data_IF_079550894805
#
_entry.id   IF_079550894805
#
_cell.length_a   1.000
_cell.length_b   1.000
_cell.length_c   1.000
_cell.angle_alpha   90.00
_cell.angle_beta   90.00
_cell.angle_gamma   90.00
#
_symmetry.space_group_name_H-M   'P 1'
#
loop_
_entity.id
_entity.type
_entity.pdbx_description
1 polymer ?
#
# COMPACT_ATOMS: atom_id res chain seq x y z
N UNK A 1 -3.71 -11.85 23.23
CA UNK A 1 -1.94 -11.61 22.77
C UNK A 1 -2.00 -12.52 22.17
N UNK A 2 -1.95 -12.00 20.48
CA UNK A 2 -1.21 -13.11 19.63
C UNK A 2 -0.19 -13.49 19.87
N UNK A 3 0.62 -14.15 20.28
CA UNK A 3 1.91 -14.63 20.10
C UNK A 3 2.82 -13.99 19.08
N UNK A 4 2.70 -13.23 17.71
CA UNK A 4 3.20 -12.14 16.63
C UNK A 4 3.50 -10.98 17.38
N UNK A 5 2.54 -10.57 18.25
CA UNK A 5 2.19 -8.80 18.10
C UNK A 5 4.04 -8.27 19.53
N UNK A 6 3.86 -8.79 20.15
CA UNK A 6 5.39 -8.94 20.88
C UNK A 6 6.82 -8.45 20.13
N UNK A 7 6.70 -9.13 19.22
CA UNK A 7 8.17 -8.93 18.03
C UNK A 7 7.65 -8.30 16.95
N UNK A 8 7.00 -8.23 16.67
CA UNK A 8 6.26 -7.17 15.92
C UNK A 8 5.92 -5.78 16.06
N UNK A 9 5.82 -5.61 17.29
CA UNK A 9 5.65 -4.32 18.61
C UNK A 9 7.10 -3.87 18.20
N UNK A 10 8.00 -4.62 19.25
CA UNK A 10 9.44 -5.07 19.68
C UNK A 10 10.32 -4.15 17.90
N UNK A 11 10.09 -4.81 17.05
CA UNK A 11 10.50 -4.33 15.17
C UNK A 11 9.92 -3.19 15.05
N UNK A 12 8.77 -2.85 15.20
CA UNK A 12 8.02 -1.65 15.03
C UNK A 12 8.99 -0.39 15.75
N UNK A 13 9.28 -0.58 17.00
CA UNK A 13 10.00 0.45 17.77
C UNK A 13 11.09 0.56 16.88
N UNK A 14 12.10 -0.47 17.04
CA UNK A 14 13.11 -0.36 15.99
C UNK A 14 13.52 0.87 14.81
N UNK A 15 12.84 0.58 13.98
CA UNK A 15 12.01 1.28 12.97
C UNK A 15 11.61 3.01 13.24
N UNK A 16 10.85 3.20 13.72
CA UNK A 16 9.92 3.93 14.46
C UNK A 16 10.86 5.44 14.88
N UNK A 17 11.86 3.96 15.63
CA UNK A 17 12.61 5.12 16.57
C UNK A 17 14.02 4.93 16.39
N UNK A 18 15.10 6.25 16.92
CA UNK A 18 16.45 5.72 16.74
C UNK A 18 17.09 6.66 17.96
N UNK A 19 18.28 6.16 18.38
CA UNK A 19 18.62 6.81 19.56
C UNK A 19 19.61 7.95 19.02
N UNK A 20 19.29 9.48 19.57
CA UNK A 20 20.45 10.60 19.23
C UNK A 20 20.45 11.57 20.69
N UNK A 21 21.41 11.08 21.10
CA UNK A 21 22.26 11.74 22.76
C UNK A 21 21.70 11.42 23.32
N UNK A 22 21.24 10.10 24.18
CA UNK A 22 20.64 9.34 24.68
C UNK A 22 19.44 9.25 24.76
N UNK A 23 18.52 9.75 24.09
CA UNK A 23 17.00 10.27 24.05
C UNK A 23 16.07 9.26 22.83
N UNK A 24 15.69 8.59 22.68
CA UNK A 24 14.63 7.73 21.19
C UNK A 24 13.92 8.97 21.26
N UNK A 25 14.30 9.18 19.45
CA UNK A 25 13.78 9.81 18.73
C UNK A 25 13.00 9.58 17.68
N UNK A 26 11.98 10.17 16.76
CA UNK A 26 11.26 9.50 15.58
C UNK A 26 12.23 9.10 14.37
N UNK A 27 12.40 8.28 14.02
CA UNK A 27 12.95 7.94 12.85
C UNK A 27 12.64 8.83 11.12
N UNK A 28 13.64 10.20 10.97
CA UNK A 28 13.24 11.25 9.99
C UNK A 28 13.10 10.29 9.19
N UNK A 29 13.69 9.17 8.18
CA UNK A 29 13.31 8.37 6.82
C UNK A 29 11.87 7.63 7.39
N UNK A 30 11.94 7.13 8.27
CA UNK A 30 9.83 6.17 8.25
C UNK A 30 9.29 7.58 8.33
N UNK A 31 9.51 8.65 9.13
CA UNK A 31 8.42 9.88 9.21
C UNK A 31 8.13 10.10 7.53
N UNK A 32 9.23 10.16 6.98
CA UNK A 32 9.20 10.92 5.11
C UNK A 32 8.57 9.54 4.56
N UNK A 33 8.91 8.28 4.81
CA UNK A 33 8.07 7.83 3.78
C UNK A 33 6.87 6.89 4.47
N UNK A 34 6.29 7.28 5.59
CA UNK A 34 4.86 7.58 5.95
C UNK A 34 4.34 8.94 5.87
N UNK A 35 5.11 10.15 6.14
CA UNK A 35 4.09 11.27 4.52
C UNK A 35 4.14 11.18 3.58
N UNK A 36 5.51 10.79 3.03
CA UNK A 36 4.84 10.65 1.55
C UNK A 36 4.04 10.10 0.87
N UNK A 37 3.46 8.84 2.23
CA UNK A 37 2.84 7.98 1.44
C UNK A 37 1.27 8.40 2.08
N UNK A 38 1.39 9.16 3.13
CA UNK A 38 0.13 9.81 3.07
C UNK A 38 -0.48 11.20 1.83
N UNK A 39 0.25 12.01 2.08
CA UNK A 39 0.77 12.68 1.04
C UNK A 39 0.20 12.08 -0.29
N UNK A 40 0.84 11.08 -0.84
CA UNK A 40 0.29 10.56 -2.04
C UNK A 40 -1.38 10.25 -1.97
N UNK A 41 -1.87 9.53 -0.98
CA UNK A 41 -3.14 8.80 -0.58
C UNK A 41 -4.15 10.19 -0.53
N UNK A 42 -3.55 11.37 -0.16
CA UNK A 42 -4.17 12.28 0.30
C UNK A 42 -4.45 13.25 -1.65
N UNK A 43 -3.67 13.32 -1.94
CA UNK A 43 -3.25 14.17 -3.18
C UNK A 43 -4.39 12.88 -4.64
N UNK A 44 -4.16 11.75 -4.08
CA UNK A 44 -4.88 10.74 -5.06
C UNK A 44 -6.83 10.52 -4.81
N UNK A 45 -6.80 11.06 -3.35
CA UNK A 45 -8.66 11.59 -3.12
C UNK A 45 -8.86 12.35 -3.54
N UNK A 46 -7.79 13.97 -3.47
CA UNK A 46 -8.09 15.12 -4.45
C UNK A 46 -8.45 15.10 -5.49
N UNK A 47 -7.58 14.42 -6.45
CA UNK A 47 -7.52 13.76 -8.10
C UNK A 47 -9.00 13.47 -8.37
N UNK A 48 -9.15 11.89 -7.43
CA UNK A 48 -10.44 11.60 -7.57
C UNK A 48 -12.16 12.28 -7.56
N UNK A 49 -12.08 13.09 -6.12
CA UNK A 49 -12.86 13.99 -6.04
C UNK A 49 -12.92 15.56 -7.03
N UNK A 50 -11.79 15.84 -7.49
CA UNK A 50 -11.85 16.73 -8.71
C UNK A 50 -11.96 16.12 -10.25
N UNK A 51 -12.33 14.89 -10.55
CA UNK A 51 -12.56 14.42 -11.29
C UNK A 51 -11.53 14.68 -11.86
N UNK A 52 -10.20 14.82 -11.90
CA UNK A 52 -8.93 14.98 -12.63
C UNK A 52 -8.15 13.45 -13.39
N UNK A 53 -7.65 13.85 -13.75
CA UNK A 53 -7.16 12.49 -14.63
C UNK A 53 -5.80 11.85 -13.75
N UNK A 54 -6.79 10.70 -13.31
CA UNK A 54 -6.17 9.66 -12.32
C UNK A 54 -5.78 8.49 -13.29
N UNK A 55 -4.62 8.03 -13.25
CA UNK A 55 -3.75 6.51 -13.73
C UNK A 55 -3.91 5.92 -13.29
N UNK A 56 -3.84 4.83 -14.07
CA UNK A 56 -4.01 3.44 -13.28
C UNK A 56 -2.89 2.65 -12.13
N UNK A 57 -1.84 3.33 -12.76
CA UNK A 57 -0.27 2.97 -11.90
C UNK A 57 -0.23 4.09 -10.23
N UNK A 58 -1.29 5.42 -10.55
CA UNK A 58 -1.34 6.15 -9.48
C UNK A 58 -2.05 5.62 -8.64
N UNK A 59 -2.63 4.81 -8.75
CA UNK A 59 -4.36 4.34 -7.85
C UNK A 59 -3.96 2.70 -7.22
N UNK A 60 -3.11 1.96 -8.09
CA UNK A 60 -2.47 0.75 -7.56
C UNK A 60 -1.94 1.66 -6.76
N UNK A 61 -0.56 2.05 -6.34
CA UNK A 61 0.11 2.25 -5.59
C UNK A 61 -0.21 2.58 -4.18
N UNK A 62 -1.34 3.38 -4.06
CA UNK A 62 -1.78 3.79 -3.26
C UNK A 62 -2.69 2.96 -2.42
N UNK A 63 -3.39 2.54 -3.38
CA UNK A 63 -4.69 1.17 -2.67
C UNK A 63 -4.54 0.17 -2.83
N UNK A 64 -3.83 -0.67 -4.06
CA UNK A 64 -3.77 -2.05 -3.76
C UNK A 64 -3.39 -2.49 -3.00
N UNK A 65 -2.17 -2.53 -1.84
CA UNK A 65 -2.13 -3.32 -0.75
C UNK A 65 -3.10 -3.63 0.32
N UNK A 66 -4.49 -2.25 0.23
CA UNK A 66 -5.43 -2.08 1.34
C UNK A 66 -6.29 -2.94 0.78
N UNK A 67 -6.55 -3.65 -0.31
CA UNK A 67 -7.84 -4.38 -1.34
C UNK A 67 -7.27 -5.28 -1.59
N UNK A 68 -5.63 -6.04 -1.35
CA UNK A 68 -5.09 -7.03 -1.47
C UNK A 68 -5.48 -8.15 0.00
N UNK A 69 -5.00 -7.29 0.90
CA UNK A 69 -5.39 -7.54 2.46
C UNK A 69 -6.51 -7.68 2.55
N UNK A 70 -7.64 -7.29 2.09
CA UNK A 70 -9.43 -7.38 2.54
C UNK A 70 -9.27 -8.90 1.26
N UNK A 71 -8.81 -9.26 0.88
CA UNK A 71 -9.03 -10.26 0.02
C UNK A 71 -9.61 -10.18 -1.01
N UNK A 72 -9.80 -9.00 -2.17
CA UNK A 72 -10.46 -8.63 -3.30
C UNK A 72 -9.57 -9.22 -4.10
N UNK A 73 -9.70 -9.33 -5.29
CA UNK A 73 -9.62 -9.81 -6.86
C UNK A 73 -9.30 -8.28 -7.38
N UNK A 74 -8.77 -8.51 -8.27
CA UNK A 74 -8.29 -7.23 -9.40
C UNK A 74 -9.46 -6.87 -10.41
N UNK A 75 -10.29 -7.83 -10.29
CA UNK A 75 -11.63 -7.12 -11.37
C UNK A 75 -12.56 -6.63 -10.04
N UNK A 76 -12.11 -7.35 -8.67
CA UNK A 76 -13.44 -6.33 -7.57
C UNK A 76 -12.86 -4.92 -7.95
N UNK A 77 -11.63 -4.98 -7.57
CA UNK A 77 -10.47 -3.60 -7.31
C UNK A 77 -10.70 -2.68 -8.66
N UNK A 78 -10.64 -3.47 -9.84
CA UNK A 78 -11.25 -2.21 -10.96
C UNK A 78 -12.86 -1.83 -10.69
N UNK A 79 -13.88 -2.55 -10.36
CA UNK A 79 -14.81 -2.16 -10.11
C UNK A 79 -14.89 -0.99 -8.88
N UNK A 80 -14.58 -1.28 -8.17
CA UNK A 80 -14.13 -0.26 -6.73
C UNK A 80 -13.82 1.40 -7.62
N UNK A 81 -12.59 1.56 -8.12
CA UNK A 81 -11.96 2.13 -9.16
C UNK A 81 -12.66 2.82 -9.88
N UNK A 82 -13.38 2.66 -10.91
CA UNK A 82 -14.92 2.91 -11.43
C UNK A 82 -15.66 3.52 -10.50
N UNK A 83 -16.31 3.03 -9.67
CA UNK A 83 -17.30 3.50 -8.87
C UNK A 83 -16.52 4.89 -7.77
N UNK A 84 -15.02 5.08 -7.60
CA UNK A 84 -14.53 6.25 -7.53
C UNK A 84 -14.86 7.22 -7.97
N UNK A 85 -15.04 7.00 -9.67
CA UNK A 85 -14.85 8.15 -10.82
C UNK A 85 -14.08 7.75 -11.92
N UNK A 86 -13.08 6.57 -11.80
CA UNK A 86 -12.10 6.01 -12.75
C UNK A 86 -12.41 5.92 -13.49
N UNK A 87 -12.13 6.20 -14.68
CA UNK A 87 -12.60 5.74 -16.38
C UNK A 87 -11.38 4.18 -16.62
N UNK A 88 -11.19 4.02 -15.89
CA UNK A 88 -10.01 2.69 -16.60
C UNK A 88 -10.54 1.73 -17.23
N UNK A 89 -9.52 1.49 -18.20
CA UNK A 89 -9.96 0.60 -19.17
C UNK A 89 -9.05 -0.57 -18.58
N UNK A 90 -9.80 -2.10 -18.73
CA UNK A 90 -9.11 -3.47 -18.44
C UNK A 90 -7.86 -3.69 -18.08
N UNK A 91 -7.15 -3.70 -19.70
CA UNK A 91 -6.08 -3.58 -19.98
C UNK A 91 -4.94 -2.99 -19.33
N UNK A 92 -5.38 -1.95 -19.33
CA UNK A 92 -4.51 -0.97 -18.74
C UNK A 92 -4.54 -1.12 -17.19
N UNK A 93 -5.59 -1.32 -16.42
CA UNK A 93 -4.98 -1.75 -15.06
C UNK A 93 -5.03 -2.95 -14.25
N UNK A 94 -5.15 -3.76 -15.51
CA UNK A 94 -4.60 -5.59 -14.86
C UNK A 94 -2.70 -5.14 -15.47
N UNK A 95 -2.51 -4.45 -16.69
CA UNK A 95 -1.02 -3.82 -16.71
C UNK A 95 -0.44 -2.99 -15.32
N UNK A 96 -1.37 -2.28 -15.14
CA UNK A 96 -0.70 -1.55 -13.93
C UNK A 96 0.06 -2.25 -12.45
N UNK A 97 -1.16 -3.28 -12.25
CA UNK A 97 -1.17 -4.19 -11.29
C UNK A 97 -0.15 -5.13 -11.53
N UNK A 98 0.47 -5.79 -12.51
CA UNK A 98 1.39 -6.80 -12.89
C UNK A 98 2.82 -5.82 -13.08
N UNK A 99 2.87 -4.52 -13.52
CA UNK A 99 3.96 -3.57 -13.18
C UNK A 99 4.38 -3.63 -11.76
N UNK A 100 3.16 -3.08 -10.91
CA UNK A 100 2.96 -2.93 -9.24
C UNK A 100 3.83 -3.99 -8.32
N UNK A 101 3.24 -5.47 -8.71
CA UNK A 101 3.82 -6.48 -7.98
C UNK A 101 5.01 -7.38 -8.61
N UNK A 102 5.61 -6.80 -9.64
CA UNK A 102 6.81 -7.12 -9.92
C UNK A 102 7.50 -6.65 -9.64
N UNK A 103 7.58 -4.94 -9.62
CA UNK A 103 8.46 -4.00 -8.68
C UNK A 103 8.10 -4.34 -6.89
N UNK A 104 7.48 -5.00 -6.56
CA UNK A 104 7.02 -4.61 -4.82
C UNK A 104 7.23 -6.68 -4.59
N UNK A 105 8.15 -7.61 -4.70
CA UNK A 105 7.45 -8.70 -4.38
C UNK A 105 7.20 -9.45 -3.39
N UNK A 106 7.45 -8.49 -2.63
CA UNK A 106 7.13 -8.93 -0.73
C UNK A 106 4.69 -8.47 -0.97
N UNK A 107 4.44 -7.81 -1.81
CA UNK A 107 2.87 -7.73 -1.92
C UNK A 107 2.16 -9.22 -2.29
N UNK A 108 3.34 -10.10 -3.03
CA UNK A 108 2.49 -11.38 -3.61
C UNK A 108 3.06 -12.91 -2.87
N UNK A 109 2.57 -12.85 -1.54
CA UNK A 109 2.87 -14.15 -1.22
C UNK A 109 1.90 -14.53 -0.10
N UNK A 110 0.86 -15.22 -0.04
CA UNK A 110 0.45 -15.35 0.65
C UNK A 110 -0.53 -16.87 0.05
N UNK A 111 0.03 -17.78 -0.79
CA UNK A 111 -0.46 -19.21 -1.61
C UNK A 111 0.47 -20.12 -0.60
N UNK A 112 0.60 -20.33 0.85
CA UNK A 112 1.15 -21.28 1.38
C UNK A 112 0.44 -22.63 0.92
N UNK A 113 1.10 -22.99 0.11
CA UNK A 113 0.83 -25.08 -0.02
C UNK A 113 1.37 -25.95 0.77
N UNK A 114 0.60 -26.59 1.60
CA UNK A 114 0.92 -27.38 3.17
C UNK A 114 2.60 -28.22 2.08
N UNK A 115 3.26 -28.49 3.30
CA UNK A 115 4.25 -29.76 2.68
C UNK A 115 3.44 -31.07 2.85
N UNK A 116 3.79 -32.19 2.09
CA UNK A 116 3.66 -33.19 2.20
C UNK A 116 4.29 -33.77 2.89
#
# INVERSE_FOLDING_TARGET
VFWGEEWVQKTLDRFMWRTRGGKEVPNEAFLRKLWEASSEGAILQLRIYRKATVTPSAWVRVKYLHFTNLGLTDMQMLKIARAEGCKFEEPEFLAAIRRFTRRNPLSGSSRTAPPR
#
